data_IF_290216340925
#
_entry.id   IF_290216340925
#
_cell.length_a   1.000
_cell.length_b   1.000
_cell.length_c   1.000
_cell.angle_alpha   90.00
_cell.angle_beta   90.00
_cell.angle_gamma   90.00
#
_symmetry.space_group_name_H-M   'P 1'
#
loop_
_entity.id
_entity.type
_entity.pdbx_description
1 polymer ?
#
# COMPACT_ATOMS: atom_id res chain seq x y z
N UNK A 1 41.19 -53.84 44.14
CA UNK A 1 41.20 -52.45 43.96
C UNK A 1 40.11 -52.39 42.86
N UNK A 2 39.42 -51.57 43.02
CA UNK A 2 37.95 -51.42 42.50
C UNK A 2 38.25 -48.99 42.35
N UNK A 3 38.38 -48.70 41.55
CA UNK A 3 38.62 -47.67 40.75
C UNK A 3 36.80 -46.89 40.22
N UNK A 4 36.55 -45.73 41.24
CA UNK A 4 35.16 -45.42 41.29
C UNK A 4 34.63 -44.49 39.90
N UNK A 5 32.87 -44.76 40.03
CA UNK A 5 32.16 -43.73 39.72
C UNK A 5 32.58 -42.89 38.21
N UNK A 6 31.56 -43.71 37.27
CA UNK A 6 31.66 -43.07 36.56
C UNK A 6 29.74 -42.67 36.50
N UNK A 7 29.20 -41.05 36.77
CA UNK A 7 28.21 -40.71 36.99
C UNK A 7 28.14 -40.22 35.38
N UNK A 8 27.06 -40.75 34.22
CA UNK A 8 26.74 -40.08 33.56
C UNK A 8 25.29 -39.74 33.20
N UNK A 9 24.83 -38.76 33.05
CA UNK A 9 23.42 -38.32 33.36
C UNK A 9 23.14 -38.33 31.77
N UNK A 10 22.97 -39.14 30.78
CA UNK A 10 21.98 -39.15 29.55
C UNK A 10 20.86 -39.38 29.74
N UNK A 11 19.91 -38.63 30.38
CA UNK A 11 18.56 -37.93 29.98
C UNK A 11 18.99 -37.36 28.49
N UNK A 12 19.04 -38.35 26.94
CA UNK A 12 18.54 -37.63 26.16
C UNK A 12 17.62 -36.59 25.98
N UNK A 13 18.66 -35.27 25.48
CA UNK A 13 17.79 -34.22 25.67
C UNK A 13 16.94 -34.27 24.10
N UNK A 14 15.51 -34.38 24.91
CA UNK A 14 14.43 -34.31 24.15
C UNK A 14 14.33 -33.29 23.17
N UNK A 15 15.14 -31.55 23.56
CA UNK A 15 15.03 -30.18 23.32
C UNK A 15 16.48 -30.57 22.27
N UNK A 16 17.03 -31.46 21.78
CA UNK A 16 18.52 -31.32 21.13
C UNK A 16 17.90 -31.53 19.98
N UNK A 17 17.03 -32.74 19.89
CA UNK A 17 16.27 -33.33 18.77
C UNK A 17 15.18 -32.50 17.87
N UNK A 18 14.61 -31.65 18.91
CA UNK A 18 13.18 -30.69 18.35
C UNK A 18 14.45 -28.97 17.69
N UNK A 19 15.97 -29.02 18.20
CA UNK A 19 16.61 -28.07 17.72
C UNK A 19 17.24 -28.95 16.44
N UNK A 20 17.64 -29.96 16.34
CA UNK A 20 18.02 -30.54 15.22
C UNK A 20 17.19 -30.70 13.67
N UNK A 21 15.31 -30.85 14.13
CA UNK A 21 14.88 -31.25 13.37
C UNK A 21 14.46 -29.66 12.63
N UNK A 22 14.84 -28.69 13.37
CA UNK A 22 14.27 -27.39 12.71
C UNK A 22 15.32 -27.03 11.90
N UNK A 23 16.82 -27.54 12.06
CA UNK A 23 17.80 -27.34 11.19
C UNK A 23 18.04 -27.98 9.90
N UNK A 24 17.43 -29.17 10.24
CA UNK A 24 17.25 -30.06 9.01
C UNK A 24 15.69 -30.15 8.07
N UNK A 25 14.53 -29.50 8.11
CA UNK A 25 14.00 -28.86 7.43
C UNK A 25 14.05 -28.67 6.34
N UNK A 26 13.91 -28.68 4.91
CA UNK A 26 13.73 -28.30 3.94
C UNK A 26 12.89 -27.36 3.56
N UNK A 27 13.17 -26.13 4.42
CA UNK A 27 11.84 -25.05 3.86
C UNK A 27 11.60 -24.81 2.23
N UNK A 28 10.59 -25.05 1.63
CA UNK A 28 10.95 -24.88 0.33
C UNK A 28 11.01 -23.47 -0.01
N UNK A 29 11.81 -23.42 -0.94
CA UNK A 29 12.48 -21.82 -1.00
C UNK A 29 11.89 -20.63 -1.20
N UNK A 30 11.55 -19.48 -0.39
CA UNK A 30 11.28 -18.67 -0.24
C UNK A 30 11.40 -17.83 -1.25
N UNK A 31 10.14 -18.17 -2.36
CA UNK A 31 10.37 -17.11 -3.71
C UNK A 31 9.81 -15.77 -2.90
N UNK A 32 10.85 -14.41 -3.39
CA UNK A 32 10.77 -13.39 -2.82
C UNK A 32 9.49 -12.99 -3.73
N UNK A 33 8.26 -13.31 -2.81
CA UNK A 33 6.55 -12.77 -3.39
C UNK A 33 6.84 -11.52 -2.44
N UNK A 34 7.13 -10.44 -3.80
CA UNK A 34 6.86 -8.87 -3.22
C UNK A 34 5.01 -8.84 -2.30
N UNK A 35 5.35 -8.54 -0.61
CA UNK A 35 4.00 -8.56 -0.03
C UNK A 35 3.03 -7.48 -1.13
N UNK A 36 1.53 -7.86 -0.76
CA UNK A 36 0.77 -7.40 -1.19
C UNK A 36 0.61 -5.57 -1.16
N UNK A 37 1.42 -5.29 0.14
CA UNK A 37 1.27 -3.92 0.38
C UNK A 37 2.56 -3.35 -0.69
N UNK A 38 3.51 -3.47 -1.26
CA UNK A 38 4.59 -3.54 -1.75
C UNK A 38 4.38 -3.63 -2.93
N UNK A 39 3.33 -4.18 -3.86
CA UNK A 39 2.22 -4.07 -4.69
C UNK A 39 1.64 -2.63 -4.97
N UNK A 40 1.25 -2.50 -3.50
CA UNK A 40 0.41 -1.37 -3.74
C UNK A 40 0.67 -0.32 -3.96
N UNK A 41 1.60 -0.02 -2.88
CA UNK A 41 2.78 1.50 -2.65
C UNK A 41 3.47 1.64 -4.30
N UNK A 42 4.19 0.49 -4.70
CA UNK A 42 4.83 0.42 -6.50
C UNK A 42 3.41 1.33 -7.13
N UNK A 43 2.26 0.36 -7.48
CA UNK A 43 1.19 0.88 -8.33
C UNK A 43 1.30 2.46 -8.28
N UNK A 44 0.64 3.10 -7.06
CA UNK A 44 0.26 4.04 -6.50
C UNK A 44 1.45 5.47 -6.20
N UNK A 45 1.92 5.02 -6.78
CA UNK A 45 3.62 5.84 -6.73
C UNK A 45 3.49 5.92 -8.30
N UNK A 46 3.94 4.96 -8.76
CA UNK A 46 3.70 4.94 -10.63
C UNK A 46 2.68 5.95 -10.80
N UNK A 47 1.50 5.85 -10.43
CA UNK A 47 0.17 6.57 -10.59
C UNK A 47 0.85 8.17 -10.74
N UNK A 48 1.41 8.28 -9.48
CA UNK A 48 1.60 9.79 -8.71
C UNK A 48 2.75 10.24 -9.98
N UNK A 49 3.64 9.42 -9.85
CA UNK A 49 4.72 9.68 -11.37
C UNK A 49 4.40 9.89 -12.36
N UNK A 50 3.48 9.37 -12.95
CA UNK A 50 2.99 9.78 -14.83
C UNK A 50 1.77 11.02 -14.03
N UNK A 51 1.32 11.11 -13.55
CA UNK A 51 0.29 12.55 -13.45
C UNK A 51 1.12 13.66 -12.80
N UNK A 52 2.55 13.60 -12.80
CA UNK A 52 3.42 14.57 -12.05
C UNK A 52 4.39 15.18 -13.95
N UNK A 53 4.32 14.13 -14.74
CA UNK A 53 4.89 13.63 -15.75
C UNK A 53 4.82 15.25 -16.56
N UNK A 54 5.85 16.20 -16.86
CA UNK A 54 5.52 17.59 -17.88
C UNK A 54 5.07 17.03 -19.30
N UNK A 55 5.58 15.87 -19.66
CA UNK A 55 5.51 15.25 -20.74
C UNK A 55 3.85 14.70 -21.07
N UNK A 56 3.19 15.07 -20.29
CA UNK A 56 1.62 14.45 -20.58
C UNK A 56 1.32 13.00 -21.39
N UNK A 57 2.03 12.13 -20.62
CA UNK A 57 1.92 10.95 -20.31
C UNK A 57 0.41 10.35 -20.23
N UNK A 58 -0.37 9.96 -20.88
CA UNK A 58 -1.45 9.34 -20.84
C UNK A 58 -2.16 8.39 -19.39
N UNK A 59 -2.59 8.93 -18.70
CA UNK A 59 -2.83 7.70 -17.46
C UNK A 59 -3.59 6.50 -17.87
N UNK A 60 -2.71 5.26 -17.97
CA UNK A 60 -3.41 3.89 -18.67
C UNK A 60 -3.28 2.67 -17.72
N UNK A 61 -4.12 2.16 -17.34
CA UNK A 61 -3.48 0.94 -16.57
C UNK A 61 -2.50 -0.02 -17.18
N UNK A 62 -2.28 -0.49 -18.32
CA UNK A 62 -0.66 -0.82 -19.16
C UNK A 62 0.42 0.25 -18.44
N UNK A 63 0.09 1.69 -18.98
CA UNK A 63 1.28 2.30 -18.44
C UNK A 63 2.18 2.41 -16.85
N UNK A 64 0.79 2.52 -16.19
CA UNK A 64 0.77 2.38 -14.47
C UNK A 64 1.07 0.92 -14.45
N UNK A 65 1.26 -0.56 -14.68
CA UNK A 65 1.78 -1.85 -14.73
C UNK A 65 3.11 -1.83 -15.37
N UNK A 66 3.47 -1.12 -16.38
CA UNK A 66 5.02 -0.96 -16.94
C UNK A 66 5.63 -0.47 -15.75
N UNK A 67 5.33 0.95 -15.39
CA UNK A 67 5.94 1.18 -14.22
C UNK A 67 6.41 1.10 -12.91
N UNK A 68 5.03 0.72 -12.61
CA UNK A 68 5.59 0.22 -10.99
C UNK A 68 5.37 -1.66 -11.08
N UNK A 69 6.40 -2.09 -12.37
CA UNK A 69 6.87 -3.42 -12.73
C UNK A 69 5.89 -4.55 -12.12
N UNK A 70 4.66 -4.34 -12.64
CA UNK A 70 3.54 -5.36 -12.28
C UNK A 70 2.90 -5.66 -13.39
N UNK A 71 2.44 -7.03 -13.26
CA UNK A 71 0.84 -7.21 -14.47
C UNK A 71 0.20 -6.71 -14.39
N UNK A 72 -0.98 -5.87 -15.57
CA UNK A 72 -1.55 -5.87 -16.02
C UNK A 72 -2.68 -6.01 -15.37
N UNK A 73 -3.17 -7.41 -15.49
CA UNK A 73 -4.11 -8.21 -14.73
C UNK A 73 -4.50 -8.24 -12.89
N UNK A 74 -2.99 -7.76 -12.63
CA UNK A 74 -3.18 -7.82 -10.95
C UNK A 74 -3.88 -6.31 -10.53
N UNK A 75 -3.43 -5.61 -11.51
CA UNK A 75 -4.06 -4.16 -11.11
C UNK A 75 -5.88 -4.27 -11.49
N UNK A 76 -5.99 -4.77 -12.83
CA UNK A 76 -7.35 -4.83 -12.78
C UNK A 76 -8.31 -5.82 -11.73
N UNK A 77 -7.72 -7.10 -11.09
CA UNK A 77 -8.41 -7.70 -10.18
C UNK A 77 -8.43 -7.14 -8.95
N UNK A 78 -7.28 -6.28 -7.99
CA UNK A 78 -7.58 -5.38 -7.14
C UNK A 78 -8.31 -4.39 -7.17
N UNK A 79 -8.16 -3.46 -8.22
CA UNK A 79 -9.03 -1.91 -8.79
C UNK A 79 -10.01 -2.18 -9.54
N UNK A 80 -10.31 -3.37 -10.39
CA UNK A 80 -11.41 -3.64 -11.21
C UNK A 80 -11.86 -2.21 -12.15
N UNK A 81 -11.27 -0.86 -12.01
CA UNK A 81 -11.20 0.19 -12.86
C UNK A 81 -9.81 0.96 -12.90
N UNK A 82 -9.94 2.01 -13.68
CA UNK A 82 -8.50 3.48 -13.69
C UNK A 82 -9.54 4.18 -12.62
N UNK A 83 -10.69 4.24 -12.61
CA UNK A 83 -11.07 5.35 -11.27
C UNK A 83 -11.19 4.97 -10.18
N UNK A 84 -11.46 3.47 -9.95
CA UNK A 84 -11.28 2.80 -8.76
C UNK A 84 -9.63 2.95 -8.08
N UNK A 85 -8.64 2.64 -8.96
CA UNK A 85 -7.50 2.77 -8.97
C UNK A 85 -6.91 4.45 -8.47
N UNK A 86 -7.40 5.06 -9.14
CA UNK A 86 -6.96 7.02 -8.78
C UNK A 86 -7.77 7.20 -7.86
N UNK A 87 -8.94 6.80 -7.05
CA UNK A 87 -9.64 7.05 -5.60
C UNK A 87 -8.69 6.77 -4.66
N UNK A 88 -8.38 5.34 -4.80
CA UNK A 88 -7.35 4.76 -3.34
C UNK A 88 -6.16 5.63 -3.72
N UNK A 89 -5.71 5.80 -4.79
CA UNK A 89 -4.04 6.59 -4.04
C UNK A 89 -4.34 8.26 -4.43
N UNK A 90 -5.65 8.65 -4.02
CA UNK A 90 -5.97 10.15 -3.69
C UNK A 90 -6.36 9.88 -1.89
N UNK A 91 -7.53 9.23 -1.97
CA UNK A 91 -7.84 8.70 -0.40
C UNK A 91 -5.94 7.91 0.32
N UNK A 92 -5.19 7.29 -0.25
CA UNK A 92 -4.21 7.02 0.62
C UNK A 92 -3.26 8.19 0.86
N UNK A 93 -2.80 9.17 -0.25
CA UNK A 93 -2.33 10.34 0.29
C UNK A 93 -3.04 11.55 1.14
N UNK A 94 -4.57 11.79 1.48
CA UNK A 94 -4.91 12.59 2.75
C UNK A 94 -4.82 11.36 3.60
N UNK A 95 -4.49 10.57 3.88
CA UNK A 95 -4.38 9.84 5.49
C UNK A 95 -3.21 10.07 5.38
N UNK A 96 -1.90 9.65 4.46
CA UNK A 96 -0.59 10.36 4.72
C UNK A 96 -0.14 11.43 5.11
N UNK A 97 -0.92 12.47 4.47
CA UNK A 97 -0.62 14.08 4.93
C UNK A 97 -1.55 14.73 6.02
N UNK A 98 -2.00 13.83 6.86
CA UNK A 98 -2.85 13.89 8.07
C UNK A 98 -2.55 13.37 9.12
N UNK A 99 -1.83 13.84 9.86
CA UNK A 99 -2.32 14.52 11.23
C UNK A 99 -2.55 15.77 11.01
N UNK A 100 -3.78 16.51 11.44
CA UNK A 100 -4.37 18.13 11.60
C UNK A 100 -2.60 18.90 12.04
N UNK A 101 -2.09 19.78 11.54
CA UNK A 101 -0.90 21.13 12.15
C UNK A 101 -1.81 20.63 13.71
N UNK A 102 -1.17 20.64 14.54
CA UNK A 102 -1.38 20.92 15.94
C UNK A 102 -0.58 22.19 16.61
N UNK A 103 -1.47 23.35 16.35
CA UNK A 103 -1.19 24.47 16.39
C UNK A 103 -1.30 25.28 18.19
N UNK A 104 -1.50 24.28 18.29
CA UNK A 104 -2.50 24.72 20.05
C UNK A 104 -3.86 25.19 20.04
N UNK A 105 -4.18 25.48 19.05
CA UNK A 105 -6.13 25.72 19.15
C UNK A 105 -7.05 24.89 17.73
N UNK A 106 -7.92 24.42 18.42
CA UNK A 106 -9.16 23.56 17.33
C UNK A 106 -9.10 24.61 15.79
N UNK A 107 -8.99 25.98 16.17
CA UNK A 107 -9.71 26.61 15.01
C UNK A 107 -7.73 26.85 13.99
N UNK A 108 -6.70 26.71 14.45
CA UNK A 108 -5.54 27.14 13.66
C UNK A 108 -5.54 25.56 13.43
N UNK A 109 -5.61 24.33 13.72
CA UNK A 109 -5.92 22.72 13.28
C UNK A 109 -6.71 22.28 12.32
N UNK A 110 -8.11 22.97 12.50
CA UNK A 110 -8.56 23.32 11.04
C UNK A 110 -8.23 23.70 9.72
N UNK A 111 -7.77 25.16 10.12
CA UNK A 111 -7.59 25.92 9.14
C UNK A 111 -6.12 25.68 8.57
N UNK A 112 -4.96 24.86 9.10
CA UNK A 112 -4.05 23.91 8.84
C UNK A 112 -4.50 23.08 7.53
N UNK A 113 -5.36 22.57 8.25
CA UNK A 113 -6.29 21.38 7.55
C UNK A 113 -6.97 21.53 6.31
N UNK A 114 -7.80 23.04 6.18
CA UNK A 114 -8.27 23.11 4.81
C UNK A 114 -7.13 23.56 3.90
N UNK A 115 -6.08 24.27 4.41
CA UNK A 115 -5.43 25.20 3.98
C UNK A 115 -4.45 23.71 3.01
N UNK A 116 -3.87 22.35 3.65
CA UNK A 116 -3.26 21.46 3.36
C UNK A 116 -4.31 20.68 2.59
N UNK A 117 -5.80 20.48 2.57
CA UNK A 117 -6.68 19.84 1.78
C UNK A 117 -6.74 20.80 0.51
N UNK A 118 -7.10 22.14 -0.09
CA UNK A 118 -7.07 23.12 -0.66
C UNK A 118 -5.73 23.18 -1.72
N UNK A 119 -3.92 22.99 -0.62
CA UNK A 119 -3.14 22.90 -1.60
C UNK A 119 -2.96 21.32 -2.15
N UNK A 120 -3.54 20.40 -2.36
CA UNK A 120 -3.39 18.81 -2.20
C UNK A 120 -4.50 18.98 -3.87
N UNK A 121 -5.51 20.24 -3.81
CA UNK A 121 -6.61 19.69 -5.13
C UNK A 121 -5.80 20.49 -6.11
N UNK A 122 -4.15 21.82 -5.76
CA UNK A 122 -3.89 22.53 -6.79
C UNK A 122 -3.10 21.62 -7.55
N UNK A 123 -2.27 20.47 -7.19
CA UNK A 123 -1.24 19.82 -7.53
C UNK A 123 -1.97 18.70 -8.95
N UNK A 124 -1.12 18.33 -10.29
CA UNK A 124 -1.30 17.69 -11.26
C UNK A 124 -2.72 16.61 -10.87
N UNK A 125 -1.69 16.12 -10.00
CA UNK A 125 -2.66 14.74 -9.39
C UNK A 125 -3.68 14.96 -8.46
N UNK A 126 -4.44 16.75 -8.12
CA UNK A 126 -5.24 16.59 -7.38
C UNK A 126 -6.51 17.05 -8.55
N UNK A 127 -6.25 18.50 -9.69
CA UNK A 127 -6.73 18.33 -10.42
C UNK A 127 -7.47 17.27 -11.13
N UNK A 128 -6.94 16.00 -11.61
CA UNK A 128 -7.43 14.65 -12.38
C UNK A 128 -8.44 14.32 -11.37
N UNK A 129 -7.68 13.51 -10.27
CA UNK A 129 -8.49 12.77 -9.73
C UNK A 129 -9.73 13.23 -8.26
N UNK A 130 -9.95 14.75 -7.95
CA UNK A 130 -10.33 14.91 -7.30
C UNK A 130 -11.91 15.45 -7.68
N UNK A 131 -12.36 15.39 -9.22
CA UNK A 131 -13.55 15.56 -9.51
C UNK A 131 -14.49 13.88 -9.58
N UNK A 132 -13.30 12.99 -9.79
CA UNK A 132 -13.99 11.35 -9.42
C UNK A 132 -13.98 10.68 -7.99
N UNK A 133 -13.45 11.53 -6.83
CA UNK A 133 -13.36 11.83 -5.80
C UNK A 133 -14.91 12.05 -5.11
N UNK A 134 -15.25 13.77 -5.25
CA UNK A 134 -16.42 14.06 -5.73
C UNK A 134 -17.82 13.19 -5.76
N UNK A 135 -17.72 12.69 -7.31
CA UNK A 135 -18.50 12.14 -8.09
C UNK A 135 -19.14 10.76 -6.76
N UNK A 136 -18.07 10.31 -6.36
CA UNK A 136 -18.34 8.79 -5.42
C UNK A 136 -18.04 9.50 -4.38
N UNK A 137 -18.08 10.29 -3.55
CA UNK A 137 -18.28 10.19 -2.30
C UNK A 137 -19.29 11.42 -1.55
N UNK A 138 -20.41 12.08 -2.97
CA UNK A 138 -21.20 12.90 -2.46
C UNK A 138 -22.39 11.75 -3.21
N UNK A 139 -21.85 11.07 -3.84
CA UNK A 139 -23.19 10.24 -4.83
C UNK A 139 -24.32 11.45 -5.96
N UNK A 140 -23.68 11.07 -7.23
CA UNK A 140 -24.73 12.21 -7.85
C UNK A 140 -26.05 11.93 -8.05
N UNK A 141 -27.08 12.67 -7.99
CA UNK A 141 -27.95 12.78 -7.54
C UNK A 141 -28.19 12.33 -8.89
N UNK A 142 -29.23 11.35 -9.14
CA UNK A 142 -29.93 10.52 -10.37
C UNK A 142 -29.97 11.60 -11.78
N UNK A 143 -29.25 11.74 -12.26
CA UNK A 143 -29.54 12.34 -13.67
C UNK A 143 -30.94 11.21 -14.54
N UNK A 144 -31.82 11.96 -14.76
CA UNK A 144 -32.85 11.36 -15.17
C UNK A 144 -32.54 10.77 -16.72
N UNK A 145 -32.77 9.38 -17.24
CA UNK A 145 -32.42 8.90 -18.14
C UNK A 145 -33.63 9.84 -19.62
N UNK A 146 -32.80 10.70 -20.35
CA UNK A 146 -34.30 10.88 -21.31
C UNK A 146 -34.88 9.74 -21.79
N UNK A 147 -36.32 9.94 -21.93
CA UNK A 147 -36.94 9.03 -22.23
C UNK A 147 -37.19 8.57 -23.58
#
# INVERSE_FOLDING_TARGET
MRAPAAVDRVGANKQIDVLMAWVTSKQPAQRLRTSPEHVRSAVHQAVIDLLSDPGGVDLTIPAVAQRAGVNHTSIYRRWGSREALLADVVVTRLERDSPPADTGTLRGDLRAWAEAGAASIRTPEGRTAHPLLVDRLLGSPETPRPA
#
